data_IF_254976422654
#
_entry.id   IF_254976422654
#
_cell.length_a   1.000
_cell.length_b   1.000
_cell.length_c   1.000
_cell.angle_alpha   90.00
_cell.angle_beta   90.00
_cell.angle_gamma   90.00
#
_symmetry.space_group_name_H-M   'P 1'
#
loop_
_entity.id
_entity.type
_entity.pdbx_description
1 polymer ?
#
# COMPACT_ATOMS: atom_id res chain seq x y z
N UNK A 1 56.15 12.77 20.20
CA UNK A 1 55.38 11.75 19.91
C UNK A 1 53.71 11.80 20.64
N UNK A 2 52.57 12.21 20.16
CA UNK A 2 51.74 11.29 21.12
C UNK A 2 51.20 10.90 19.81
N UNK A 3 50.19 9.65 20.50
CA UNK A 3 49.12 8.73 20.06
C UNK A 3 48.27 9.50 19.39
N UNK A 4 47.57 9.62 17.85
CA UNK A 4 45.77 9.97 18.08
C UNK A 4 45.36 8.55 17.83
N UNK A 5 44.27 8.01 19.13
CA UNK A 5 43.88 7.18 19.63
C UNK A 5 42.38 7.47 18.39
N UNK A 6 42.22 6.64 17.30
CA UNK A 6 40.89 6.69 16.74
C UNK A 6 39.76 6.18 17.27
N UNK A 7 38.82 6.89 17.18
CA UNK A 7 37.58 6.25 17.82
C UNK A 7 36.77 5.99 16.80
N UNK A 8 36.63 4.84 16.26
CA UNK A 8 35.84 4.23 15.14
C UNK A 8 34.55 3.92 15.40
N UNK A 9 33.32 4.95 16.24
CA UNK A 9 31.94 4.98 16.59
C UNK A 9 31.37 3.86 15.19
N UNK A 10 31.24 2.69 15.46
CA UNK A 10 30.07 2.07 14.31
C UNK A 10 28.60 2.73 14.59
N UNK A 11 28.02 3.35 14.17
CA UNK A 11 26.57 3.40 14.48
C UNK A 11 25.04 2.60 13.58
N UNK A 12 25.13 1.24 14.35
CA UNK A 12 24.60 0.41 13.73
C UNK A 12 22.55 0.93 14.21
N UNK A 13 22.47 1.18 12.61
CA UNK A 13 21.45 1.87 13.17
C UNK A 13 20.03 0.22 12.53
N UNK A 14 19.55 0.28 13.91
CA UNK A 14 18.59 -0.96 14.39
C UNK A 14 17.15 -0.21 13.06
N UNK A 15 16.90 -0.62 12.05
CA UNK A 15 15.84 -0.60 11.61
C UNK A 15 14.40 -1.28 12.14
N UNK A 16 13.71 -0.88 13.15
CA UNK A 16 12.72 -0.93 13.74
C UNK A 16 11.45 -1.26 12.63
N UNK A 17 11.56 -2.14 11.96
CA UNK A 17 10.59 -2.28 10.98
C UNK A 17 9.11 -2.07 11.96
N UNK A 18 8.14 -1.00 12.07
CA UNK A 18 7.61 -1.40 12.87
C UNK A 18 6.48 -2.28 11.90
N UNK A 19 6.33 -3.62 12.59
CA UNK A 19 5.35 -4.57 12.28
C UNK A 19 3.89 -3.88 12.86
N UNK A 20 3.80 -3.06 12.18
CA UNK A 20 2.03 -3.04 11.95
C UNK A 20 0.78 -4.13 11.81
N UNK A 21 1.03 -4.92 13.33
CA UNK A 21 0.33 -6.08 13.05
C UNK A 21 -1.56 -5.57 13.23
N UNK A 22 -1.99 -5.84 11.93
CA UNK A 22 -3.59 -6.13 12.17
C UNK A 22 -3.89 -6.02 13.61
N UNK A 23 -5.20 -5.74 14.00
CA UNK A 23 -5.38 -5.89 14.99
C UNK A 23 -6.53 -7.09 14.82
N UNK A 24 -6.92 -7.14 13.96
CA UNK A 24 -7.91 -8.42 13.67
C UNK A 24 -7.32 -9.48 12.75
N UNK A 25 -7.68 -10.59 12.71
CA UNK A 25 -7.69 -12.02 11.53
C UNK A 25 -9.06 -11.62 10.66
N UNK A 26 -8.61 -12.05 9.42
CA UNK A 26 -9.50 -11.92 8.49
C UNK A 26 -10.57 -12.53 8.83
N UNK A 27 -11.83 -11.88 8.17
CA UNK A 27 -13.58 -12.09 8.87
C UNK A 27 -13.83 -13.18 7.86
N UNK A 28 -14.14 -13.83 8.11
CA UNK A 28 -14.46 -15.46 7.69
C UNK A 28 -15.97 -15.58 7.76
N UNK A 29 -16.72 -14.77 8.76
CA UNK A 29 -18.32 -15.11 9.02
C UNK A 29 -18.99 -14.44 7.87
N UNK A 30 -19.52 -15.23 7.05
CA UNK A 30 -20.02 -14.68 5.79
C UNK A 30 -21.48 -14.10 6.23
N UNK A 31 -22.09 -15.04 6.85
CA UNK A 31 -23.62 -14.49 7.60
C UNK A 31 -24.09 -13.08 8.56
N UNK A 32 -22.71 -13.19 9.11
CA UNK A 32 -22.42 -12.11 9.96
C UNK A 32 -21.94 -10.60 9.55
N UNK A 33 -21.85 -11.02 8.14
CA UNK A 33 -20.89 -9.82 7.14
C UNK A 33 -22.01 -9.35 6.31
N UNK A 34 -22.92 -10.48 6.18
CA UNK A 34 -23.96 -10.32 5.29
C UNK A 34 -25.50 -9.52 5.75
N UNK A 35 -24.91 -9.25 7.04
CA UNK A 35 -26.40 -9.02 8.21
C UNK A 35 -25.98 -7.74 8.44
N UNK A 36 -24.66 -7.16 8.13
CA UNK A 36 -24.31 -6.03 8.31
C UNK A 36 -23.64 -5.77 9.70
N UNK A 37 -23.53 -6.80 10.43
CA UNK A 37 -22.86 -6.56 11.76
C UNK A 37 -21.97 -5.70 12.17
N UNK A 38 -21.21 -5.95 10.97
CA UNK A 38 -20.42 -5.16 11.19
C UNK A 38 -20.02 -2.89 10.54
N UNK A 39 -21.83 -2.60 10.25
CA UNK A 39 -21.93 -1.52 9.46
C UNK A 39 -21.79 -1.55 7.74
N UNK A 40 -21.99 -0.46 7.66
CA UNK A 40 -21.81 -0.26 5.97
C UNK A 40 -20.50 -0.41 5.17
N UNK A 41 -19.61 0.12 6.12
CA UNK A 41 -18.64 -0.01 5.70
C UNK A 41 -17.23 -0.01 6.54
N UNK A 42 -17.01 -1.66 6.95
CA UNK A 42 -16.49 -1.82 7.92
C UNK A 42 -15.10 -1.82 7.80
N UNK A 43 -14.61 -0.89 8.54
CA UNK A 43 -13.10 -0.42 9.00
C UNK A 43 -12.31 -0.58 10.45
N UNK A 44 -11.06 -0.72 10.54
CA UNK A 44 -10.32 -1.49 11.18
C UNK A 44 -9.19 -0.38 11.25
N UNK A 45 -9.17 0.82 12.95
CA UNK A 45 -8.10 0.85 13.31
C UNK A 45 -6.67 0.14 13.90
N UNK A 46 -5.44 0.55 14.06
CA UNK A 46 -4.42 0.07 14.42
C UNK A 46 -3.81 0.95 15.83
N UNK A 47 -3.48 0.12 16.77
CA UNK A 47 -3.19 1.34 17.98
C UNK A 47 -1.86 2.03 17.56
N UNK A 48 -1.07 1.59 16.85
CA UNK A 48 0.33 2.63 16.53
C UNK A 48 0.23 3.60 15.26
N UNK A 49 -1.15 3.36 15.00
CA UNK A 49 -1.37 4.66 13.63
C UNK A 49 -2.80 4.77 13.18
N UNK A 50 -3.21 6.12 12.87
CA UNK A 50 -3.82 7.05 12.75
C UNK A 50 -4.29 6.01 11.44
N UNK A 51 -3.92 5.18 10.71
CA UNK A 51 -4.65 4.77 9.40
C UNK A 51 -5.62 4.02 9.56
N UNK A 52 -6.41 4.27 8.31
CA UNK A 52 -7.70 3.29 8.52
C UNK A 52 -7.66 2.55 7.47
N UNK A 53 -8.31 1.14 7.82
CA UNK A 53 -8.21 0.07 6.78
C UNK A 53 -9.58 -0.66 6.90
N UNK A 54 -9.68 -0.81 5.25
CA UNK A 54 -10.87 -1.77 5.38
C UNK A 54 -10.99 -2.97 5.78
N UNK A 55 -11.92 -3.90 6.61
CA UNK A 55 -12.26 -4.87 7.02
C UNK A 55 -12.55 -5.87 6.05
N UNK A 56 -11.90 -7.05 4.78
CA UNK A 56 -11.84 -7.27 4.03
C UNK A 56 -12.69 -8.91 4.69
N UNK A 57 -14.03 -9.18 3.57
CA UNK A 57 -14.55 -10.31 3.94
C UNK A 57 -13.28 -11.78 3.03
N UNK A 58 -13.30 -13.04 3.70
CA UNK A 58 -12.90 -13.95 2.73
C UNK A 58 -13.66 -14.99 3.02
N UNK A 59 -14.59 -15.59 2.22
CA UNK A 59 -15.16 -16.88 1.90
C UNK A 59 -14.78 -18.30 1.83
N UNK A 60 -13.22 -17.89 1.74
CA UNK A 60 -12.65 -18.84 1.26
C UNK A 60 -11.37 -18.44 0.66
N UNK A 61 -10.18 -19.11 1.70
CA UNK A 61 -8.87 -18.89 1.11
C UNK A 61 -8.53 -20.25 0.67
N UNK A 62 -7.45 -20.63 -0.46
CA UNK A 62 -7.28 -22.32 -1.05
C UNK A 62 -5.86 -21.45 -1.08
N UNK A 63 -4.41 -22.01 -0.01
CA UNK A 63 -3.20 -21.50 -0.38
C UNK A 63 -2.57 -22.28 -1.33
N UNK A 64 -3.17 -23.35 -1.53
CA UNK A 64 -2.46 -24.59 -2.89
C UNK A 64 -2.49 -23.41 -3.99
N UNK A 65 -3.46 -23.18 -4.33
CA UNK A 65 -3.98 -21.73 -5.68
C UNK A 65 -3.70 -20.51 -5.64
N UNK A 66 -3.01 -20.52 -5.07
CA UNK A 66 -2.21 -18.90 -4.74
C UNK A 66 -0.90 -18.50 -4.92
N UNK A 67 -0.40 -18.18 -5.73
CA UNK A 67 1.40 -17.87 -5.45
C UNK A 67 1.75 -16.54 -3.66
N UNK A 68 2.65 -17.50 -3.53
CA UNK A 68 3.16 -17.30 -2.30
C UNK A 68 4.15 -15.97 -2.48
N UNK A 69 4.47 -15.41 -3.45
CA UNK A 69 4.99 -14.12 -3.99
C UNK A 69 4.77 -12.96 -4.43
N UNK A 70 3.29 -12.90 -4.53
CA UNK A 70 2.29 -11.71 -5.08
C UNK A 70 1.73 -10.90 -4.06
N UNK A 71 1.14 -9.96 -4.85
CA UNK A 71 0.44 -9.04 -4.30
C UNK A 71 -0.78 -8.44 -4.81
N UNK A 72 -2.04 -8.66 -3.72
CA UNK A 72 -2.74 -7.91 -4.89
C UNK A 72 -3.40 -6.68 -4.00
N UNK A 73 -3.21 -5.54 -5.41
CA UNK A 73 -3.57 -3.95 -5.47
C UNK A 73 -4.83 -4.14 -5.31
N UNK A 74 -5.70 -3.20 -4.44
CA UNK A 74 -6.74 -3.02 -4.49
C UNK A 74 -7.20 -1.22 -4.04
N UNK A 75 -8.14 -0.66 -5.08
CA UNK A 75 -8.55 1.06 -5.01
C UNK A 75 -9.96 0.54 -4.41
N UNK A 76 -10.64 1.59 -3.93
CA UNK A 76 -12.04 1.38 -3.33
C UNK A 76 -12.31 2.29 -2.41
N UNK A 77 -13.74 2.43 -2.10
CA UNK A 77 -14.28 3.77 -0.84
C UNK A 77 -14.95 2.37 0.41
N UNK A 78 -13.83 2.52 1.39
CA UNK A 78 -14.98 2.14 2.49
C UNK A 78 -14.70 3.16 3.80
N UNK A 79 -15.54 4.24 3.78
CA UNK A 79 -16.11 5.41 4.88
C UNK A 79 -14.52 6.65 4.45
N UNK A 80 -14.10 6.65 3.35
CA UNK A 80 -13.17 6.93 2.74
C UNK A 80 -12.99 6.34 1.38
N UNK A 81 -11.45 6.90 0.67
CA UNK A 81 -10.69 5.83 -0.76
C UNK A 81 -9.35 6.11 -0.40
N UNK A 82 -8.96 4.84 -0.57
CA UNK A 82 -7.38 4.89 -1.00
C UNK A 82 -7.26 3.42 -1.48
N UNK A 83 -5.64 3.43 -1.78
CA UNK A 83 -4.79 1.64 -2.00
C UNK A 83 -5.28 1.25 -0.90
N UNK A 84 -4.89 -0.36 -1.11
CA UNK A 84 -4.76 -1.59 0.00
C UNK A 84 -3.99 -2.27 -0.94
N UNK A 85 -2.73 -2.49 0.25
CA UNK A 85 -1.97 -3.75 0.11
C UNK A 85 -1.94 -5.23 0.60
N UNK A 86 -2.43 -6.19 -0.25
CA UNK A 86 -3.08 -7.38 0.26
C UNK A 86 -1.53 -8.57 -0.03
N UNK A 87 -0.87 -9.28 0.49
CA UNK A 87 -0.48 -9.89 0.84
C UNK A 87 -1.10 -11.14 0.02
N UNK A 88 -0.58 -12.15 -1.42
CA UNK A 88 -1.28 -13.20 -1.88
C UNK A 88 -1.45 -14.62 -0.94
N UNK A 89 -0.05 -14.17 -0.41
CA UNK A 89 -0.11 -15.64 0.86
C UNK A 89 -0.82 -15.84 1.74
N UNK A 90 -1.06 -15.22 2.27
CA UNK A 90 -2.00 -15.24 3.56
C UNK A 90 -3.71 -14.49 3.79
N UNK A 91 -3.20 -13.76 2.78
CA UNK A 91 -4.22 -12.09 2.76
C UNK A 91 -4.50 -11.40 3.84
N UNK A 92 -3.02 -11.17 4.59
CA UNK A 92 -2.94 -10.27 5.46
C UNK A 92 -2.61 -8.39 4.64
N UNK A 93 -3.08 -7.43 5.51
CA UNK A 93 -2.80 -5.94 5.48
C UNK A 93 -1.20 -5.76 5.19
N UNK A 94 -0.93 -5.44 3.52
CA UNK A 94 0.35 -4.88 4.24
C UNK A 94 0.35 -3.27 4.38
N UNK A 95 -0.76 -2.79 3.77
CA UNK A 95 -0.82 -1.58 3.66
C UNK A 95 -2.17 -0.84 3.10
N UNK A 96 -2.92 -0.09 4.14
CA UNK A 96 -4.21 1.34 3.75
C UNK A 96 -4.23 2.21 4.37
N UNK A 97 -4.18 3.10 3.33
CA UNK A 97 -4.48 4.36 3.80
C UNK A 97 -6.13 5.24 2.93
N UNK A 98 -6.89 4.83 3.59
CA UNK A 98 -8.25 5.31 3.46
C UNK A 98 -8.61 7.16 3.41
N UNK A 99 -7.24 7.57 3.65
CA UNK A 99 -7.95 9.28 3.70
C UNK A 99 -7.89 10.07 2.88
N UNK A 100 -7.98 9.42 1.29
CA UNK A 100 -8.25 10.23 0.36
C UNK A 100 -9.62 10.24 -0.23
N UNK A 101 -10.02 11.65 -0.53
CA UNK A 101 -11.35 11.82 -1.04
C UNK A 101 -11.94 10.72 -2.59
N UNK A 102 -10.91 10.52 -3.14
CA UNK A 102 -10.90 9.23 -4.29
C UNK A 102 -9.91 8.91 -4.19
N UNK A 103 -10.26 7.27 -4.63
CA UNK A 103 -8.73 6.73 -5.39
C UNK A 103 -9.49 5.88 -6.60
N UNK A 104 -8.87 5.65 -7.39
CA UNK A 104 -9.13 4.49 -8.67
C UNK A 104 -7.49 3.77 -9.30
N UNK A 105 -7.65 3.01 -9.92
CA UNK A 105 -6.64 2.58 -11.17
C UNK A 105 -5.34 2.43 -10.47
N UNK A 106 -4.83 1.71 -9.96
CA UNK A 106 -3.48 1.19 -8.90
C UNK A 106 -2.84 0.08 -10.57
N UNK A 107 -1.45 0.34 -10.81
CA UNK A 107 -0.69 -0.28 -11.32
C UNK A 107 0.78 -0.65 -10.84
N UNK A 108 1.16 -1.08 -11.02
CA UNK A 108 2.48 -1.55 -11.08
C UNK A 108 3.39 -1.10 -12.25
N UNK A 109 4.59 -0.74 -11.77
CA UNK A 109 5.18 0.50 -12.82
C UNK A 109 6.44 0.47 -12.36
N UNK A 110 7.86 0.77 -13.26
CA UNK A 110 8.99 1.09 -12.75
C UNK A 110 9.70 2.53 -12.70
N UNK A 111 10.15 2.85 -11.54
CA UNK A 111 10.74 4.30 -11.98
C UNK A 111 12.18 4.37 -11.24
N UNK A 112 13.39 5.16 -12.10
CA UNK A 112 14.57 4.91 -11.66
C UNK A 112 14.95 3.75 -11.48
N UNK A 113 14.45 2.70 -12.37
CA UNK A 113 14.99 1.02 -12.10
C UNK A 113 14.33 0.32 -10.84
N UNK A 114 13.34 1.23 -10.05
CA UNK A 114 12.47 0.45 -9.03
C UNK A 114 11.22 -0.15 -9.28
N UNK A 115 11.01 -1.08 -8.95
CA UNK A 115 9.50 -1.46 -9.05
C UNK A 115 8.55 -0.08 -7.80
N UNK A 116 7.63 0.29 -8.75
CA UNK A 116 6.83 1.09 -7.93
C UNK A 116 4.78 0.93 -8.05
N UNK A 117 4.50 1.18 -6.93
CA UNK A 117 3.15 1.36 -7.59
C UNK A 117 2.02 2.68 -7.68
N UNK A 118 1.36 2.57 -8.28
CA UNK A 118 0.78 3.89 -9.14
C UNK A 118 -0.24 3.90 -9.04
N UNK A 119 -0.99 5.03 -8.14
CA UNK A 119 -2.22 4.99 -7.83
C UNK A 119 -3.02 6.78 -7.98
N UNK A 120 -4.24 6.64 -8.96
CA UNK A 120 -5.01 7.74 -8.96
C UNK A 120 -5.44 8.08 -7.55
N UNK A 121 -5.45 8.77 -6.94
CA UNK A 121 -5.65 9.49 -5.56
C UNK A 121 -5.85 10.60 -4.97
N UNK A 122 -6.97 10.92 -4.48
CA UNK A 122 -7.66 12.44 -4.02
C UNK A 122 -7.97 13.35 -5.90
N UNK A 123 -6.26 14.44 -5.81
CA UNK A 123 -6.37 14.90 -6.76
C UNK A 123 -5.27 14.95 -7.94
N UNK A 124 -4.39 13.55 -7.57
CA UNK A 124 -3.02 13.33 -8.13
C UNK A 124 -2.62 11.81 -8.40
N UNK A 125 -1.74 11.82 -8.62
CA UNK A 125 -0.93 10.80 -9.02
C UNK A 125 -0.36 10.80 -7.39
N UNK A 126 -0.26 9.36 -7.40
CA UNK A 126 1.13 9.36 -6.18
C UNK A 126 1.19 7.63 -6.39
N UNK A 127 2.71 7.81 -6.49
CA UNK A 127 3.44 6.51 -6.78
C UNK A 127 4.15 6.15 -5.63
N UNK A 128 4.11 4.72 -5.48
CA UNK A 128 4.52 4.36 -3.91
C UNK A 128 5.96 3.42 -3.96
N UNK A 129 6.98 3.48 -3.48
CA UNK A 129 7.94 2.44 -3.64
C UNK A 129 7.62 1.24 -3.12
N UNK A 130 8.80 0.48 -2.70
CA UNK A 130 8.53 -1.24 -2.33
C UNK A 130 8.35 -1.00 -1.08
N UNK A 131 9.11 0.06 -0.11
CA UNK A 131 8.70 0.47 1.40
C UNK A 131 7.28 1.02 1.97
N UNK A 132 6.78 1.04 0.73
CA UNK A 132 5.30 2.04 0.65
C UNK A 132 5.42 3.55 0.79
N UNK A 133 6.78 4.40 0.82
CA UNK A 133 6.72 5.31 1.07
C UNK A 133 6.30 6.36 -0.32
N UNK A 134 5.74 7.16 -0.42
CA UNK A 134 5.28 8.23 -0.98
C UNK A 134 6.44 8.96 -1.49
N UNK A 135 6.50 8.62 -3.05
CA UNK A 135 8.02 9.26 -3.67
C UNK A 135 7.53 10.82 -4.00
N UNK A 136 8.11 11.90 -4.23
CA UNK A 136 8.10 12.91 -4.75
C UNK A 136 7.56 12.46 -5.85
N UNK A 137 6.44 13.55 -7.02
CA UNK A 137 6.72 13.58 -8.36
C UNK A 137 7.85 14.83 -8.34
N UNK A 138 9.09 14.74 -8.56
CA UNK A 138 9.61 15.41 -9.63
C UNK A 138 8.85 15.65 -10.49
N UNK A 139 8.37 17.08 -11.01
CA UNK A 139 8.12 17.20 -12.05
C UNK A 139 8.57 17.01 -13.20
N UNK A 140 8.58 15.90 -14.45
CA UNK A 140 9.10 15.62 -15.38
C UNK A 140 9.46 16.66 -15.89
N UNK A 141 10.98 17.16 -16.19
CA UNK A 141 11.26 18.26 -17.69
C UNK A 141 10.56 17.79 -18.94
N UNK A 142 9.83 16.39 -18.67
CA UNK A 142 9.17 15.97 -20.24
C UNK A 142 8.42 15.20 -19.68
N UNK A 143 6.86 15.37 -19.94
CA UNK A 143 5.85 14.21 -19.94
C UNK A 143 5.90 13.04 -20.06
N UNK A 144 5.81 12.35 -19.26
CA UNK A 144 5.58 11.02 -19.62
C UNK A 144 4.91 9.78 -20.73
N UNK A 145 4.06 10.75 -20.80
CA UNK A 145 3.34 10.81 -22.31
C UNK A 145 2.68 12.12 -23.04
N UNK A 146 3.24 12.35 -23.78
CA UNK A 146 2.56 12.68 -25.10
C UNK A 146 1.84 12.00 -25.79
N UNK A 147 0.75 12.90 -25.49
CA UNK A 147 -0.72 12.80 -27.30
C UNK A 147 -0.11 13.06 -28.24
N UNK A 148 0.79 12.28 -29.13
CA UNK A 148 0.82 13.10 -30.15
C UNK A 148 -0.78 13.29 -30.83
N UNK A 149 -1.31 14.67 -31.10
CA UNK A 149 -2.51 15.19 -31.63
C UNK A 149 -1.77 14.76 -33.07
N UNK A 150 -2.48 13.85 -33.26
CA UNK A 150 -2.61 12.73 -34.63
C UNK A 150 -2.59 13.53 -36.10
N UNK A 151 -0.89 13.93 -36.38
CA UNK A 151 -0.34 14.24 -37.45
C UNK A 151 -0.91 13.26 -38.49
N UNK A 152 -1.90 13.26 -39.18
CA UNK A 152 -2.10 11.75 -40.23
C UNK A 152 -1.24 12.63 -41.35
N UNK A 153 -0.36 11.65 -42.05
CA UNK A 153 -0.03 11.80 -43.78
C UNK A 153 -0.35 12.87 -44.17
#
# INVERSE_FOLDING_TARGET
MPAITTFNALFTFLALGTQVRADAPNYTDLTSYQAGALGEAPTQSFFSSSLKAPIYQVSKFDADKVDDTGYIFLTGGYDGYGPSIISSKDLSLVYADQSYSFSQAASTGTLYGEQVLVVYAGDAVRIFNKHYELLPISPPTTPWFSLSDGGNP
#
